data_IF_281044883148
#
_entry.id   IF_281044883148
#
_cell.length_a   1.000
_cell.length_b   1.000
_cell.length_c   1.000
_cell.angle_alpha   90.00
_cell.angle_beta   90.00
_cell.angle_gamma   90.00
#
_symmetry.space_group_name_H-M   'P 1'
#
loop_
_entity.id
_entity.type
_entity.pdbx_description
1 polymer ?
#
# COMPACT_ATOMS: atom_id res chain seq x y z
N UNK A 1 4.03 12.17 4.10
CA UNK A 1 3.37 11.67 2.63
C UNK A 1 3.35 12.05 1.16
N UNK A 2 3.81 12.31 0.79
CA UNK A 2 3.59 12.65 -0.84
C UNK A 2 4.57 11.91 -1.49
N UNK A 3 5.69 10.93 -0.71
CA UNK A 3 6.31 10.27 -1.23
C UNK A 3 5.47 8.63 -1.49
N UNK A 4 4.99 8.15 -0.11
CA UNK A 4 4.18 6.86 -0.30
C UNK A 4 3.32 7.04 -1.58
N UNK A 5 2.63 8.42 -1.47
CA UNK A 5 1.09 8.65 -2.26
C UNK A 5 1.85 8.44 -3.77
N UNK A 6 3.28 9.26 -3.92
CA UNK A 6 3.90 9.17 -5.35
C UNK A 6 4.49 7.60 -5.34
N UNK A 7 5.00 6.69 -4.60
CA UNK A 7 5.25 5.26 -4.81
C UNK A 7 4.02 4.38 -5.61
N UNK A 8 3.35 4.36 -4.52
CA UNK A 8 1.56 3.99 -4.38
C UNK A 8 1.06 4.17 -6.17
N UNK A 9 1.01 5.40 -6.68
CA UNK A 9 0.36 5.71 -7.85
C UNK A 9 1.49 4.88 -9.18
N UNK A 10 2.82 5.43 -9.20
CA UNK A 10 3.55 5.31 -9.59
C UNK A 10 3.64 3.43 -9.59
N UNK A 11 2.84 2.72 -9.42
CA UNK A 11 2.54 1.07 -9.53
C UNK A 11 1.44 0.60 -10.48
N UNK A 12 0.46 1.95 -10.42
CA UNK A 12 -0.35 1.82 -11.84
C UNK A 12 -1.50 0.81 -11.21
N UNK A 13 -1.41 -0.28 -10.09
CA UNK A 13 -2.14 -1.55 -9.31
C UNK A 13 -3.29 -0.70 -8.03
N UNK A 14 -2.89 -0.18 -7.86
CA UNK A 14 -3.22 0.60 -6.44
C UNK A 14 -3.88 1.78 -6.75
N UNK A 15 -5.55 2.09 -5.66
CA UNK A 15 -5.47 3.43 -5.49
C UNK A 15 -5.58 3.59 -3.89
N UNK A 16 -4.77 4.79 -4.17
CA UNK A 16 -4.70 5.34 -2.37
C UNK A 16 -5.77 5.58 -1.64
N UNK A 17 -6.25 5.22 -0.57
CA UNK A 17 -7.48 5.37 0.11
C UNK A 17 -6.68 6.02 1.15
N UNK A 18 -6.11 5.14 1.99
CA UNK A 18 -5.37 6.68 3.32
C UNK A 18 -3.85 6.26 3.52
N UNK A 19 -3.05 7.34 4.16
CA UNK A 19 -1.68 7.01 4.72
C UNK A 19 -1.96 7.48 6.25
N UNK A 20 -1.38 6.72 6.94
CA UNK A 20 -1.40 7.55 8.76
C UNK A 20 -0.19 7.25 9.31
N UNK A 21 0.64 7.92 10.11
CA UNK A 21 2.02 7.69 10.14
C UNK A 21 1.99 8.07 12.04
N UNK A 22 2.28 7.03 12.86
CA UNK A 22 2.45 7.53 14.09
C UNK A 22 4.08 7.43 14.63
N UNK A 23 4.60 8.11 14.62
CA UNK A 23 6.06 7.48 15.21
C UNK A 23 6.72 7.50 13.79
N UNK A 24 7.52 6.63 14.04
CA UNK A 24 8.31 5.51 12.61
C UNK A 24 7.23 4.61 12.56
N UNK A 25 5.98 4.11 12.53
CA UNK A 25 5.10 3.33 11.89
C UNK A 25 3.87 3.96 11.01
N UNK A 26 4.17 3.25 9.85
CA UNK A 26 3.45 4.26 8.76
C UNK A 26 1.82 3.02 8.23
N UNK A 27 1.30 3.33 8.47
CA UNK A 27 -0.06 2.16 7.87
C UNK A 27 -0.22 2.89 6.83
N UNK A 28 -0.51 2.15 5.50
CA UNK A 28 -0.82 2.64 4.50
C UNK A 28 -2.07 1.50 3.63
N UNK A 29 -3.55 2.05 3.51
CA UNK A 29 -4.98 1.68 3.15
C UNK A 29 -5.01 1.86 1.51
N UNK A 30 -4.71 1.04 0.67
CA UNK A 30 -5.20 1.25 -0.52
C UNK A 30 -6.35 0.40 -1.08
N UNK A 31 -6.82 0.11 -2.51
CA UNK A 31 -7.68 -0.52 -2.93
C UNK A 31 -6.71 -0.94 -4.53
N UNK A 32 -7.28 -2.25 -4.96
CA UNK A 32 -7.12 -2.62 -5.95
C UNK A 32 -8.76 -3.22 -7.19
N UNK A 33 -8.40 -2.62 -8.00
CA UNK A 33 -9.58 -3.22 -8.48
C UNK A 33 -10.18 -4.82 -9.12
N UNK A 34 -11.12 -5.36 -9.36
CA UNK A 34 -11.50 -6.66 -9.22
C UNK A 34 -11.54 -7.51 -8.07
N UNK A 35 -11.89 -8.49 -7.40
CA UNK A 35 -11.91 -9.59 -6.52
C UNK A 35 -10.68 -10.39 -6.48
N UNK A 36 -10.21 -10.30 -4.97
CA UNK A 36 -8.68 -10.91 -5.02
C UNK A 36 -8.91 -11.79 -3.50
N UNK A 37 -8.62 -12.93 -4.27
CA UNK A 37 -8.74 -13.87 -3.04
C UNK A 37 -7.70 -13.78 -1.71
N UNK A 38 -7.26 -14.57 -0.69
CA UNK A 38 -6.31 -13.99 0.11
C UNK A 38 -5.10 -14.36 0.08
N UNK A 39 -4.71 -15.40 -0.94
CA UNK A 39 -3.50 -15.44 -2.03
C UNK A 39 -3.13 -13.99 -2.20
N UNK A 40 -3.88 -13.94 -3.38
CA UNK A 40 -3.66 -12.42 -3.83
C UNK A 40 -3.64 -11.37 -2.99
N UNK A 41 -4.55 -11.18 -2.54
CA UNK A 41 -4.08 -10.05 -1.24
C UNK A 41 -2.81 -10.01 -0.80
N UNK A 42 -2.50 -10.54 -0.06
CA UNK A 42 -1.07 -10.61 0.43
C UNK A 42 -0.13 -10.58 -0.15
N UNK A 43 -0.37 -11.45 -1.62
CA UNK A 43 1.14 -11.19 -2.72
C UNK A 43 0.85 -9.53 -2.82
N UNK A 44 0.11 -8.92 -3.17
CA UNK A 44 -0.35 -7.21 -3.66
C UNK A 44 0.36 -6.77 -2.00
N UNK A 45 -0.12 -6.89 -1.02
CA UNK A 45 0.40 -6.63 0.29
C UNK A 45 1.86 -6.15 0.12
N UNK A 46 2.47 -7.73 -0.19
CA UNK A 46 3.85 -7.70 0.25
C UNK A 46 4.64 -6.90 -0.75
N UNK A 47 4.07 -7.24 -2.15
CA UNK A 47 4.73 -6.24 -3.29
C UNK A 47 4.64 -5.05 -2.88
N UNK A 48 3.76 -3.84 -2.35
CA UNK A 48 3.59 -2.23 -2.11
C UNK A 48 4.20 -2.61 -1.15
N UNK A 49 4.31 -3.16 -0.04
CA UNK A 49 5.36 -3.13 1.47
C UNK A 49 6.77 -2.94 1.15
N UNK A 50 6.93 -3.95 0.08
CA UNK A 50 8.58 -3.91 -0.48
C UNK A 50 8.66 -3.02 -1.11
N UNK A 51 8.04 -2.21 -1.91
CA UNK A 51 8.24 -0.95 -2.92
C UNK A 51 8.41 0.46 -1.66
N UNK A 52 7.44 0.25 -0.91
CA UNK A 52 7.21 1.13 -0.14
C UNK A 52 8.61 1.30 0.66
N UNK A 53 9.14 -0.16 1.53
CA UNK A 53 10.04 0.05 2.24
C UNK A 53 11.27 0.71 1.44
N UNK A 54 11.99 0.10 0.26
CA UNK A 54 12.78 0.55 -0.81
C UNK A 54 12.75 2.04 -0.69
N UNK A 55 11.46 2.59 -0.44
CA UNK A 55 11.88 4.31 -1.10
C UNK A 55 11.61 4.97 0.65
N UNK A 56 11.24 4.52 1.50
CA UNK A 56 11.10 4.92 2.90
C UNK A 56 11.13 4.14 3.67
N UNK A 57 12.79 3.56 3.76
CA UNK A 57 13.73 2.85 4.36
C UNK A 57 13.33 3.43 6.17
N UNK A 58 13.38 4.38 6.67
CA UNK A 58 13.17 4.82 7.70
C UNK A 58 11.27 4.57 8.72
N UNK A 59 11.06 3.91 7.98
CA UNK A 59 9.45 3.63 9.08
C UNK A 59 9.28 2.22 8.95
N UNK A 60 8.03 1.81 9.78
CA UNK A 60 7.61 0.68 9.85
C UNK A 60 6.38 0.61 9.43
N UNK A 61 6.43 -0.44 7.89
CA UNK A 61 5.22 0.22 7.03
C UNK A 61 4.16 -0.87 6.99
N UNK A 62 2.95 -0.88 7.24
CA UNK A 62 2.06 -1.75 7.64
C UNK A 62 1.25 -1.33 5.93
N UNK A 63 0.81 -2.62 5.37
CA UNK A 63 0.35 -2.68 3.87
C UNK A 63 -0.99 -3.00 4.14
N UNK A 64 -2.18 -2.57 3.51
CA UNK A 64 -3.96 -3.04 3.77
C UNK A 64 -4.29 -2.75 2.37
N UNK A 65 -4.46 -3.73 1.93
CA UNK A 65 -5.21 -3.72 0.51
C UNK A 65 -6.68 -4.56 0.39
N UNK A 66 -7.22 -3.54 0.18
CA UNK A 66 -8.79 -3.95 -0.43
C UNK A 66 -9.18 -3.91 -1.58
N UNK A 67 -10.65 -4.64 -1.79
CA UNK A 67 -11.12 -4.82 -2.75
C UNK A 67 -11.98 -3.41 -3.39
N UNK A 68 -11.44 -2.72 -4.70
CA UNK A 68 -12.35 -1.78 -4.97
C UNK A 68 -13.73 -2.49 -5.70
N UNK A 69 -14.84 -1.99 -5.09
CA UNK A 69 -16.34 -2.73 -5.61
C UNK A 69 -17.13 -0.97 -6.46
N UNK A 70 -16.34 -0.32 -6.68
CA UNK A 70 -16.91 0.71 -7.13
C UNK A 70 -16.82 0.55 -8.72
#
# INVERSE_FOLDING_TARGET
MRKAKKVIRDTHEFRTDSVWINGDRMWVNVYKNGMLNDQQREDAEARLHKKLVQALPRYNIEVRVQEDRR
#
